data_IF_210759888230
#
_entry.id   IF_210759888230
#
_cell.length_a   1.000
_cell.length_b   1.000
_cell.length_c   1.000
_cell.angle_alpha   90.00
_cell.angle_beta   90.00
_cell.angle_gamma   90.00
#
_symmetry.space_group_name_H-M   'P 1'
#
loop_
_entity.id
_entity.type
_entity.pdbx_description
1 polymer ?
#
# COMPACT_ATOMS: atom_id res chain seq x y z
N UNK A 1 10.05 0.26 6.18
CA UNK A 1 8.85 -1.40 6.02
C UNK A 1 8.64 -1.08 7.32
N UNK A 2 6.78 -0.84 7.21
CA UNK A 2 6.32 -1.31 8.91
C UNK A 2 5.81 -2.92 8.32
N UNK A 3 5.56 -3.41 9.47
CA UNK A 3 5.02 -4.58 9.12
C UNK A 3 4.23 -5.01 10.58
N UNK A 4 3.07 -4.94 10.31
CA UNK A 4 2.73 -5.29 12.09
C UNK A 4 2.76 -6.58 12.32
N UNK A 5 1.87 -6.89 13.89
CA UNK A 5 1.73 -8.39 14.42
C UNK A 5 0.40 -7.95 14.40
N UNK A 6 -0.10 -8.79 13.40
CA UNK A 6 -1.32 -8.89 12.95
C UNK A 6 -2.10 -9.93 13.87
N UNK A 7 -1.55 -10.51 14.78
CA UNK A 7 -2.02 -11.80 15.02
C UNK A 7 -2.54 -11.00 17.20
N UNK A 8 -1.14 -10.31 17.16
CA UNK A 8 -2.03 -9.34 18.38
C UNK A 8 -2.43 -8.00 18.29
N UNK A 9 -2.58 -7.88 16.84
CA UNK A 9 -3.68 -6.71 16.88
C UNK A 9 -5.15 -6.67 17.13
N UNK A 10 -5.71 -6.27 17.72
CA UNK A 10 -7.42 -6.06 17.92
C UNK A 10 -8.33 -6.16 16.60
N UNK A 11 -7.46 -5.23 15.93
CA UNK A 11 -8.09 -5.44 14.05
C UNK A 11 -6.78 -5.28 13.42
N UNK A 12 -6.90 -6.43 12.50
CA UNK A 12 -5.28 -6.90 12.03
C UNK A 12 -5.24 -6.28 10.68
N UNK A 13 -4.30 -5.85 10.17
CA UNK A 13 -3.83 -5.18 8.95
C UNK A 13 -3.50 -6.23 7.88
N UNK A 14 -4.70 -6.26 6.84
CA UNK A 14 -3.86 -7.19 5.78
C UNK A 14 -3.19 -6.26 4.34
N UNK A 15 -2.50 -6.53 3.92
CA UNK A 15 -1.69 -6.21 2.54
C UNK A 15 -2.67 -6.46 1.84
N UNK A 16 -3.06 -5.70 1.13
CA UNK A 16 -3.79 -6.34 -0.29
C UNK A 16 -2.82 -5.54 -1.50
N UNK A 17 -2.93 -5.96 -2.99
CA UNK A 17 -2.79 -5.44 -4.04
C UNK A 17 -3.37 -5.89 -4.86
N UNK A 18 -3.58 -5.07 -6.17
CA UNK A 18 -4.53 -5.29 -7.47
C UNK A 18 -3.46 -5.00 -8.64
N UNK A 19 -3.68 -6.55 -9.43
CA UNK A 19 -2.83 -6.45 -11.02
C UNK A 19 -3.67 -5.05 -11.53
N UNK A 20 -2.91 -3.84 -12.13
CA UNK A 20 -3.54 -2.75 -12.73
C UNK A 20 -3.85 -3.36 -13.97
N UNK A 21 -3.53 -4.38 -14.70
CA UNK A 21 -3.67 -4.60 -15.80
C UNK A 21 -4.82 -5.61 -16.13
N UNK A 22 -5.14 -6.31 -14.83
CA UNK A 22 -6.42 -7.03 -15.08
C UNK A 22 -7.91 -6.12 -14.43
N UNK A 23 -7.90 -4.85 -13.77
CA UNK A 23 -8.69 -4.10 -13.04
C UNK A 23 -9.86 -3.89 -14.34
N UNK A 24 -10.76 -4.15 -13.84
CA UNK A 24 -12.34 -4.04 -14.33
C UNK A 24 -13.28 -2.85 -13.44
N UNK A 25 -13.17 -1.64 -13.79
CA UNK A 25 -13.88 -0.72 -13.10
C UNK A 25 -14.85 -1.57 -13.68
N UNK A 26 -15.63 -1.24 -12.34
CA UNK A 26 -17.68 -1.44 -11.91
C UNK A 26 -18.32 -0.48 -12.68
N UNK A 27 -19.40 -0.39 -12.62
CA UNK A 27 -20.58 -0.17 -13.13
C UNK A 27 -20.50 1.72 -12.24
N UNK A 28 -20.41 1.44 -11.11
CA UNK A 28 -20.06 2.41 -10.51
C UNK A 28 -19.29 3.46 -10.05
N UNK A 29 -17.56 2.98 -10.55
CA UNK A 29 -16.88 3.34 -10.99
C UNK A 29 -16.94 3.99 -12.55
N UNK A 30 -17.50 3.16 -13.29
CA UNK A 30 -17.34 3.82 -14.80
C UNK A 30 -18.60 5.29 -14.37
N UNK A 31 -19.88 5.28 -13.62
CA UNK A 31 -20.88 5.92 -13.63
C UNK A 31 -20.21 7.44 -13.08
N UNK A 32 -18.82 7.33 -12.16
CA UNK A 32 -18.44 8.59 -11.76
C UNK A 32 -16.96 8.77 -12.19
N UNK A 33 -16.48 8.50 -13.01
CA UNK A 33 -15.42 8.82 -14.21
C UNK A 33 -16.73 9.98 -15.17
N UNK A 34 -17.64 8.71 -15.35
CA UNK A 34 -18.44 9.83 -16.49
C UNK A 34 -19.00 11.15 -16.28
N UNK A 35 -19.74 11.12 -14.92
CA UNK A 35 -20.36 12.49 -13.93
C UNK A 35 -19.27 13.28 -14.36
N UNK A 36 -17.93 13.68 -13.91
CA UNK A 36 -16.50 13.82 -13.53
C UNK A 36 -16.89 14.71 -14.60
N UNK A 37 -16.54 13.69 -16.05
CA UNK A 37 -16.08 14.14 -17.14
C UNK A 37 -17.24 15.11 -17.93
N UNK A 38 -18.25 15.02 -17.83
CA UNK A 38 -19.80 15.10 -17.73
C UNK A 38 -19.83 16.75 -17.19
N UNK A 39 -19.27 17.01 -15.90
CA UNK A 39 -19.16 17.94 -15.40
C UNK A 39 -18.22 19.12 -15.69
N UNK A 40 -16.78 19.02 -15.80
CA UNK A 40 -16.03 19.59 -16.51
C UNK A 40 -15.79 19.65 -17.60
N UNK A 41 -16.28 19.00 -18.88
CA UNK A 41 -16.41 19.14 -20.14
C UNK A 41 -17.88 20.30 -20.27
N UNK A 42 -18.91 20.39 -19.75
CA UNK A 42 -20.30 20.85 -19.39
C UNK A 42 -20.75 20.95 -20.80
N UNK A 43 -22.28 20.82 -20.94
CA UNK A 43 -23.22 20.99 -21.90
C UNK A 43 -22.91 21.34 -23.32
N UNK A 44 -22.61 22.29 -23.22
CA UNK A 44 -22.32 23.17 -24.11
C UNK A 44 -21.60 22.74 -24.54
N UNK A 45 -20.06 22.49 -24.09
CA UNK A 45 -18.48 22.17 -25.01
C UNK A 45 -19.01 20.33 -25.83
N UNK A 46 -20.00 19.57 -25.13
CA UNK A 46 -20.30 18.14 -25.42
C UNK A 46 -20.71 18.21 -26.98
N UNK A 47 -22.09 19.36 -26.77
CA UNK A 47 -22.86 19.41 -27.70
C UNK A 47 -22.24 19.79 -29.14
N UNK A 48 -21.09 21.35 -29.24
CA UNK A 48 -20.67 21.68 -30.14
C UNK A 48 -18.98 20.93 -30.29
N UNK A 49 -18.63 20.01 -29.14
CA UNK A 49 -17.33 19.44 -29.87
C UNK A 49 -18.10 18.08 -30.76
N UNK A 50 -19.08 17.33 -30.31
CA UNK A 50 -19.93 16.60 -31.02
C UNK A 50 -20.42 16.86 -32.72
N UNK A 51 -20.84 17.83 -32.83
CA UNK A 51 -20.71 18.90 -33.84
C UNK A 51 -19.58 18.85 -35.00
N UNK A 52 -18.66 19.42 -34.58
CA UNK A 52 -16.98 20.43 -34.98
C UNK A 52 -16.82 18.82 -35.41
N UNK A 53 -16.57 17.71 -34.40
CA UNK A 53 -15.13 16.95 -33.93
C UNK A 53 -16.03 15.63 -34.23
N UNK A 54 -17.10 15.43 -34.90
CA UNK A 54 -17.66 13.93 -35.11
C UNK A 54 -17.24 12.67 -35.01
N UNK A 55 -17.10 11.47 -33.57
CA UNK A 55 -16.58 10.32 -34.13
C UNK A 55 -17.26 9.58 -35.11
N UNK A 56 -16.12 8.84 -35.34
CA UNK A 56 -16.86 8.31 -36.51
C UNK A 56 -17.45 6.72 -35.56
N UNK A 57 -17.91 6.60 -36.70
CA UNK A 57 -19.22 5.00 -36.28
C UNK A 57 -18.31 4.02 -36.04
N UNK A 58 -16.97 3.54 -36.05
CA UNK A 58 -16.32 2.70 -35.46
C UNK A 58 -15.97 2.93 -34.01
N UNK A 59 -15.41 4.34 -33.76
CA UNK A 59 -15.28 5.03 -32.39
C UNK A 59 -16.05 5.09 -31.37
N UNK A 60 -17.30 5.42 -32.12
CA UNK A 60 -18.81 5.24 -31.15
C UNK A 60 -19.25 4.24 -30.89
N UNK A 61 -18.93 2.70 -31.93
CA UNK A 61 -19.36 1.41 -31.43
C UNK A 61 -17.66 1.13 -30.09
N UNK A 62 -16.85 1.44 -30.53
CA UNK A 62 -15.70 1.05 -29.28
C UNK A 62 -16.17 1.45 -28.16
N UNK A 63 -16.35 3.16 -28.11
CA UNK A 63 -16.72 3.95 -26.87
C UNK A 63 -17.97 2.86 -25.94
N UNK A 64 -19.51 2.53 -26.62
CA UNK A 64 -20.70 1.99 -26.17
C UNK A 64 -20.38 0.73 -25.78
N UNK A 65 -19.11 -0.11 -26.20
CA UNK A 65 -19.31 -1.86 -26.01
C UNK A 65 -17.95 -1.81 -24.72
N UNK A 66 -16.83 -0.70 -24.86
CA UNK A 66 -15.97 -0.91 -23.95
C UNK A 66 -15.55 0.55 -23.38
N UNK A 67 -15.05 0.57 -21.91
CA UNK A 67 -14.65 1.40 -21.02
C UNK A 67 -12.93 1.30 -20.87
N UNK A 68 -12.75 1.63 -21.88
CA UNK A 68 -10.51 1.86 -21.46
C UNK A 68 -10.80 2.78 -20.55
N UNK A 69 -9.82 2.41 -18.97
CA UNK A 69 -9.87 3.14 -18.03
C UNK A 69 -8.82 4.16 -18.12
N UNK A 70 -7.98 4.15 -19.03
CA UNK A 70 -6.88 5.07 -19.56
C UNK A 70 -7.48 6.30 -20.48
N UNK A 71 -8.00 5.59 -21.67
CA UNK A 71 -8.80 6.74 -22.09
C UNK A 71 -10.02 8.04 -21.78
N UNK A 72 -10.68 6.88 -21.24
CA UNK A 72 -11.90 7.44 -20.13
C UNK A 72 -11.25 8.60 -18.56
N UNK A 73 -10.32 8.17 -18.18
CA UNK A 73 -10.06 8.90 -16.98
C UNK A 73 -9.54 10.32 -17.88
N UNK A 74 -8.73 10.27 -18.45
CA UNK A 74 -7.87 11.34 -18.87
C UNK A 74 -9.20 12.24 -19.90
N UNK A 75 -10.02 11.69 -20.14
CA UNK A 75 -11.00 12.29 -21.20
C UNK A 75 -11.49 13.93 -21.70
N UNK A 76 -11.88 14.42 -19.83
CA UNK A 76 -11.77 15.50 -19.90
C UNK A 76 -10.45 16.23 -18.91
N UNK A 77 -9.32 15.87 -19.13
CA UNK A 77 -8.27 16.96 -18.77
C UNK A 77 -7.79 17.72 -20.09
N UNK A 78 -7.77 18.91 -19.78
CA UNK A 78 -7.19 20.20 -20.95
C UNK A 78 -6.63 19.75 -22.27
N UNK A 79 -5.62 18.70 -21.97
CA UNK A 79 -4.23 18.41 -23.04
C UNK A 79 -5.13 17.61 -23.75
N UNK A 80 -6.21 17.05 -23.81
CA UNK A 80 -7.03 16.05 -24.16
C UNK A 80 -8.01 16.73 -24.93
N UNK A 81 -8.82 17.72 -24.76
CA UNK A 81 -9.96 17.99 -24.94
C UNK A 81 -9.84 19.27 -26.61
N UNK A 82 -10.54 19.37 -27.27
CA UNK A 82 -10.34 20.39 -28.46
C UNK A 82 -10.87 22.16 -28.41
N UNK A 83 -9.89 22.18 -28.86
CA UNK A 83 -10.15 24.14 -28.86
C UNK A 83 -10.09 24.75 -30.13
N UNK A 84 -11.35 25.26 -30.16
CA UNK A 84 -12.36 25.52 -30.04
C UNK A 84 -13.35 24.57 -29.85
N UNK A 85 -14.58 24.20 -29.46
CA UNK A 85 -15.16 25.22 -28.26
C UNK A 85 -14.48 24.84 -26.91
N UNK A 86 -14.34 25.94 -25.87
CA UNK A 86 -13.94 25.65 -24.58
C UNK A 86 -14.43 24.92 -23.75
N UNK A 87 -14.69 24.41 -22.42
CA UNK A 87 -15.17 23.45 -21.72
C UNK A 87 -15.50 24.36 -20.48
N UNK A 88 -16.60 23.50 -19.71
CA UNK A 88 -16.86 24.35 -18.60
C UNK A 88 -15.83 24.39 -17.36
N UNK A 89 -14.81 24.04 -17.25
CA UNK A 89 -13.82 23.77 -16.54
C UNK A 89 -12.99 22.83 -16.94
N UNK A 90 -11.28 23.70 -16.47
CA UNK A 90 -10.06 23.17 -17.04
C UNK A 90 -9.41 22.32 -15.94
N UNK A 91 -9.41 21.55 -16.05
CA UNK A 91 -8.78 19.73 -15.30
C UNK A 91 -7.31 19.63 -15.75
N UNK A 92 -6.46 19.90 -15.25
CA UNK A 92 -5.02 19.24 -14.99
C UNK A 92 -4.45 18.53 -14.01
N UNK A 93 -4.18 17.20 -14.54
CA UNK A 93 -3.27 16.13 -13.78
C UNK A 93 -1.91 16.02 -13.63
N UNK A 94 -1.33 16.48 -12.46
CA UNK A 94 0.34 16.31 -12.70
C UNK A 94 0.89 15.51 -11.73
N UNK A 95 1.89 15.10 -11.98
CA UNK A 95 2.80 14.32 -11.09
C UNK A 95 3.98 15.10 -10.57
N UNK A 96 3.86 15.61 -9.41
CA UNK A 96 5.04 17.05 -8.91
C UNK A 96 5.74 15.92 -7.93
N UNK A 97 6.81 16.65 -7.37
CA UNK A 97 7.24 16.03 -6.12
C UNK A 97 6.48 16.05 -4.51
N UNK A 98 6.83 15.58 -3.70
CA UNK A 98 6.63 15.37 -2.44
C UNK A 98 6.39 17.00 -1.63
N UNK A 99 7.35 17.83 -2.51
CA UNK A 99 7.63 18.94 -1.75
C UNK A 99 6.48 19.77 -0.78
N UNK A 100 6.63 19.89 0.11
CA UNK A 100 6.02 21.31 0.87
C UNK A 100 5.27 22.61 0.43
N UNK A 101 4.56 23.13 -0.20
CA UNK A 101 4.42 24.30 -0.59
C UNK A 101 2.89 24.31 -0.12
N UNK A 102 2.57 26.07 0.09
CA UNK A 102 1.84 26.56 0.67
C UNK A 102 0.40 26.25 -0.27
N UNK A 103 0.16 26.17 -1.67
CA UNK A 103 -1.05 25.47 -2.20
C UNK A 103 -1.59 24.02 -1.50
N UNK A 104 -0.48 22.97 -1.87
CA UNK A 104 -0.15 21.62 -1.55
C UNK A 104 -1.37 21.78 0.28
N UNK A 105 -0.43 22.56 1.32
CA UNK A 105 -0.66 22.92 2.50
C UNK A 105 -2.16 23.28 2.78
N UNK A 106 -3.29 23.86 1.76
CA UNK A 106 -3.72 24.83 1.91
C UNK A 106 -5.20 23.77 1.63
N UNK A 107 -4.95 22.62 0.44
CA UNK A 107 -5.84 21.76 0.47
C UNK A 107 -5.67 20.59 1.51
N UNK A 108 -4.70 20.21 2.42
CA UNK A 108 -4.44 19.12 3.52
C UNK A 108 -5.07 20.28 4.73
N UNK A 109 -4.86 21.24 4.57
CA UNK A 109 -5.90 22.31 6.33
C UNK A 109 -7.41 22.09 5.70
N UNK A 110 -7.87 22.31 4.47
CA UNK A 110 -9.00 22.21 4.17
C UNK A 110 -9.61 20.89 4.51
N UNK A 111 -9.09 19.77 4.42
CA UNK A 111 -9.43 18.26 4.34
C UNK A 111 -9.37 17.74 5.82
N UNK A 112 -8.23 17.97 6.80
CA UNK A 112 -8.19 18.26 8.07
C UNK A 112 -9.33 18.40 8.73
N UNK A 113 -9.63 19.71 8.69
CA UNK A 113 -10.66 20.78 9.33
C UNK A 113 -12.05 20.05 8.70
N UNK A 114 -11.85 19.59 7.32
CA UNK A 114 -13.63 19.16 7.33
C UNK A 114 -14.14 17.54 6.98
N UNK A 115 -12.70 16.95 7.14
CA UNK A 115 -13.64 15.30 6.94
C UNK A 115 -13.03 15.02 8.66
N UNK A 116 -11.78 15.24 8.85
CA UNK A 116 -10.86 15.06 10.69
C UNK A 116 -11.63 15.86 11.37
N UNK A 117 -12.43 17.14 11.10
CA UNK A 117 -12.89 18.00 12.21
C UNK A 117 -11.56 18.64 13.34
N UNK A 118 -10.42 18.27 13.05
CA UNK A 118 -9.46 19.20 13.70
C UNK A 118 -9.36 20.77 13.89
N UNK A 119 -9.01 20.90 14.69
CA UNK A 119 -8.67 22.19 15.08
C UNK A 119 -7.87 23.12 14.55
N UNK A 120 -7.87 24.84 13.72
CA UNK A 120 -6.82 25.26 13.25
C UNK A 120 -5.53 25.12 13.83
N UNK A 121 -5.56 25.04 15.45
CA UNK A 121 -4.01 24.91 15.90
C UNK A 121 -3.88 23.94 16.08
N UNK A 122 -4.47 22.82 15.45
CA UNK A 122 -3.87 21.47 15.29
C UNK A 122 -3.15 21.08 14.31
N UNK A 123 -3.78 21.85 13.29
CA UNK A 123 -3.39 22.02 11.85
C UNK A 123 -2.01 22.62 11.28
N UNK A 124 -1.14 21.81 11.30
CA UNK A 124 0.53 23.09 11.31
C UNK A 124 0.59 22.40 10.06
N UNK A 125 1.64 22.68 9.50
CA UNK A 125 2.75 23.00 8.22
C UNK A 125 3.30 22.15 8.22
N UNK A 126 4.53 21.89 9.68
CA UNK A 126 5.28 20.96 10.09
C UNK A 126 4.74 19.59 10.26
N UNK A 127 3.22 19.71 10.33
CA UNK A 127 2.71 18.55 10.37
C UNK A 127 2.34 17.86 9.35
N UNK A 128 2.06 18.82 8.57
CA UNK A 128 2.08 18.14 6.95
C UNK A 128 3.30 17.73 6.59
N UNK A 129 4.39 18.53 6.78
CA UNK A 129 5.36 18.13 6.23
C UNK A 129 6.46 16.62 6.48
N UNK A 130 6.07 16.10 7.91
CA UNK A 130 6.38 15.29 8.43
C UNK A 130 5.41 13.99 8.39
N UNK A 131 4.37 14.73 8.01
CA UNK A 131 3.34 13.41 7.49
C UNK A 131 3.33 12.78 5.61
N UNK A 132 3.70 13.80 5.12
CA UNK A 132 3.20 13.50 3.58
C UNK A 132 4.18 14.05 2.69
N UNK A 133 5.35 14.74 3.01
CA UNK A 133 6.58 15.26 2.29
C UNK A 133 7.42 14.86 2.69
N UNK A 134 8.40 15.53 1.95
CA UNK A 134 10.24 14.87 2.39
C UNK A 134 10.35 13.15 2.91
N UNK A 135 9.52 12.06 1.80
CA UNK A 135 10.00 10.47 2.07
C UNK A 135 11.27 10.76 1.99
N UNK A 136 11.79 9.19 2.88
CA UNK A 136 12.95 9.11 2.55
C UNK A 136 13.36 7.88 1.76
N UNK A 137 12.55 7.73 0.69
CA UNK A 137 12.12 7.20 -0.69
C UNK A 137 13.10 7.85 -1.88
N UNK A 138 14.15 7.33 -2.34
CA UNK A 138 15.32 7.94 -3.21
C UNK A 138 14.38 8.23 -4.42
N UNK A 139 14.35 9.38 -4.89
CA UNK A 139 14.03 9.29 -6.60
C UNK A 139 14.79 9.33 -7.31
N UNK A 140 14.90 8.19 -8.02
CA UNK A 140 15.54 7.85 -9.35
C UNK A 140 14.82 7.00 -10.58
N UNK A 141 15.31 7.03 -11.53
CA UNK A 141 14.64 6.88 -13.06
C UNK A 141 15.49 5.03 -13.21
N UNK A 142 14.98 4.63 -13.19
CA UNK A 142 15.19 2.88 -13.52
C UNK A 142 14.73 2.51 -15.03
N UNK A 143 15.79 1.56 -15.87
CA UNK A 143 15.41 0.99 -16.83
C UNK A 143 14.88 -0.67 -16.03
N UNK A 144 13.82 -0.84 -16.37
CA UNK A 144 13.07 -1.99 -16.18
C UNK A 144 13.11 -2.94 -17.00
N UNK A 145 13.54 -4.16 -17.02
CA UNK A 145 13.43 -5.84 -17.76
C UNK A 145 12.49 -5.72 -19.24
N UNK A 146 11.80 -4.64 -18.91
CA UNK A 146 11.12 -4.52 -20.60
C UNK A 146 11.30 -3.58 -21.36
N UNK A 147 12.84 -2.91 -20.58
CA UNK A 147 13.25 -1.75 -21.59
C UNK A 147 12.53 -0.39 -21.11
N UNK A 148 11.55 -0.07 -20.37
CA UNK A 148 10.71 0.78 -20.20
C UNK A 148 11.65 1.63 -19.04
N UNK A 149 11.56 3.11 -19.16
CA UNK A 149 11.96 3.56 -17.47
C UNK A 149 11.06 4.09 -17.17
N UNK A 150 11.09 3.74 -15.60
CA UNK A 150 10.62 4.30 -14.59
C UNK A 150 10.76 5.22 -13.73
N UNK A 151 9.80 5.96 -13.06
CA UNK A 151 10.50 6.83 -12.32
C UNK A 151 9.88 5.96 -10.62
N UNK A 152 10.94 6.19 -9.92
CA UNK A 152 11.20 5.83 -8.31
C UNK A 152 10.78 7.41 -7.46
N UNK A 153 10.37 6.70 -6.34
CA UNK A 153 10.61 7.81 -4.90
C UNK A 153 9.27 8.24 -4.92
N UNK A 154 8.71 9.54 -3.84
CA UNK A 154 7.66 10.00 -3.42
C UNK A 154 7.04 10.96 -4.46
N UNK A 155 5.80 10.94 -4.63
CA UNK A 155 5.46 11.86 -5.50
C UNK A 155 4.07 12.28 -4.70
N UNK A 156 3.34 13.52 -5.55
CA UNK A 156 2.10 14.04 -5.09
C UNK A 156 1.51 14.24 -6.61
N UNK A 157 0.40 13.40 -6.85
CA UNK A 157 -0.37 13.66 -7.93
C UNK A 157 -1.13 14.95 -7.92
N UNK A 158 -1.26 15.59 -8.43
CA UNK A 158 -1.94 17.50 -8.35
C UNK A 158 -3.17 17.12 -8.97
N UNK A 159 -4.61 17.33 -8.92
CA UNK A 159 -5.48 17.77 -9.24
C UNK A 159 -5.63 18.74 -9.28
N UNK A 160 -5.86 19.96 -10.50
CA UNK A 160 -6.12 21.50 -10.36
C UNK A 160 -7.39 21.52 -11.68
N UNK A 161 -8.79 22.22 -10.46
CA UNK A 161 -9.53 22.35 -11.71
C UNK A 161 -9.95 24.05 -11.61
N UNK A 162 -10.12 25.02 -12.70
CA UNK A 162 -9.90 26.22 -13.50
C UNK A 162 -8.41 26.98 -12.50
N UNK A 163 -6.95 26.01 -12.66
CA UNK A 163 -6.52 26.46 -12.18
C UNK A 163 -5.86 26.37 -10.24
N UNK A 164 -6.94 26.18 -9.79
CA UNK A 164 -6.90 25.68 -8.21
C UNK A 164 -6.69 24.39 -8.01
N UNK A 165 -5.61 24.03 -6.93
CA UNK A 165 -5.51 22.71 -7.15
C UNK A 165 -6.56 22.28 -5.76
N UNK A 166 -7.08 20.99 -6.24
CA UNK A 166 -8.56 20.59 -5.43
C UNK A 166 -8.46 19.11 -4.77
N UNK A 167 -7.26 18.59 -5.16
CA UNK A 167 -6.71 17.09 -4.54
C UNK A 167 -5.65 17.06 -4.71
N UNK A 168 -4.58 15.86 -3.87
CA UNK A 168 -3.58 15.49 -4.30
C UNK A 168 -3.52 13.99 -3.71
N UNK A 169 -2.92 13.39 -4.74
CA UNK A 169 -2.89 12.33 -4.49
C UNK A 169 -1.56 11.72 -3.67
N UNK A 170 -1.29 11.15 -2.95
CA UNK A 170 0.52 10.93 -2.09
C UNK A 170 0.80 9.47 -2.67
N UNK A 171 1.64 9.24 -3.60
CA UNK A 171 2.17 8.04 -4.42
C UNK A 171 3.19 7.42 -3.86
N UNK A 172 3.55 6.45 -3.33
CA UNK A 172 4.94 5.99 -3.39
C UNK A 172 5.26 5.60 -4.82
N UNK A 173 6.29 5.52 -5.65
CA UNK A 173 6.98 4.71 -6.97
C UNK A 173 7.57 3.82 -6.87
N UNK A 174 7.76 2.52 -6.96
CA UNK A 174 8.30 1.69 -6.85
C UNK A 174 8.73 0.99 -7.87
N UNK A 175 9.65 -0.09 -8.12
CA UNK A 175 10.11 -0.68 -9.04
C UNK A 175 8.92 -1.63 -9.94
N UNK A 176 7.67 -2.19 -9.14
CA UNK A 176 6.94 -2.91 -9.80
C UNK A 176 5.53 -2.21 -8.58
N UNK A 177 5.28 -1.48 -8.20
CA UNK A 177 4.19 -0.82 -7.99
C UNK A 177 3.84 0.49 -7.76
N UNK A 178 2.37 0.85 -8.18
CA UNK A 178 2.09 2.29 -7.57
C UNK A 178 1.93 1.86 -5.80
N UNK A 179 2.34 2.51 -4.75
CA UNK A 179 1.79 2.32 -3.30
C UNK A 179 0.95 4.16 -3.30
N UNK A 180 -0.24 4.01 -2.63
CA UNK A 180 -1.56 5.03 -2.43
C UNK A 180 -1.34 5.18 -1.27
N UNK A 181 -0.34 5.81 -0.47
CA UNK A 181 -0.32 6.37 0.77
C UNK A 181 -1.21 7.15 1.43
N UNK A 182 -1.10 8.34 0.44
CA UNK A 182 -2.60 8.98 0.70
C UNK A 182 -3.57 10.19 0.28
N UNK A 183 -4.89 10.26 0.41
CA UNK A 183 -5.38 11.05 -0.47
C UNK A 183 -6.35 12.08 0.22
N UNK A 184 -6.16 13.29 -0.23
CA UNK A 184 -6.85 14.97 0.63
C UNK A 184 -7.25 15.11 -0.47
N UNK A 185 -8.59 16.00 -0.44
CA UNK A 185 -8.83 16.61 -1.29
C UNK A 185 -9.67 17.88 -0.49
N UNK A 186 -10.16 19.03 -1.05
CA UNK A 186 -10.61 20.11 -1.10
C UNK A 186 -12.42 19.83 -1.00
N UNK A 187 -13.13 20.26 -0.21
CA UNK A 187 -14.17 20.03 0.36
C UNK A 187 -15.11 20.68 -1.06
N UNK A 188 -14.73 21.56 -2.33
CA UNK A 188 -15.22 21.93 -3.24
C UNK A 188 -15.34 21.02 -4.43
N UNK A 189 -14.52 19.96 -4.14
CA UNK A 189 -15.21 18.54 -5.47
C UNK A 189 -15.85 16.98 -4.23
N UNK A 190 -15.88 17.26 -3.48
CA UNK A 190 -16.97 16.22 -2.12
C UNK A 190 -18.12 15.30 -3.09
N UNK A 191 -18.80 16.42 -3.86
CA UNK A 191 -19.85 15.57 -4.70
C UNK A 191 -19.80 14.82 -5.71
N UNK A 192 -18.61 14.83 -5.97
CA UNK A 192 -17.84 14.22 -7.13
C UNK A 192 -17.10 12.93 -7.24
N UNK A 193 -17.31 12.88 -5.64
CA UNK A 193 -16.25 11.37 -5.15
C UNK A 193 -15.04 11.49 -5.62
N UNK A 194 -14.32 12.37 -5.15
CA UNK A 194 -12.73 12.58 -5.12
C UNK A 194 -12.05 11.18 -5.14
N UNK A 195 -12.13 10.94 -4.00
CA UNK A 195 -10.94 9.28 -3.59
C UNK A 195 -11.84 8.29 -4.15
N UNK A 196 -12.74 8.23 -5.68
CA UNK A 196 -13.17 7.35 -6.22
C UNK A 196 -12.21 7.58 -7.49
N UNK A 197 -12.19 8.71 -7.40
CA UNK A 197 -11.84 9.36 -9.09
C UNK A 197 -9.68 9.39 -8.76
N UNK A 198 -9.41 9.51 -7.63
CA UNK A 198 -8.54 9.52 -7.20
C UNK A 198 -7.51 7.85 -7.50
N UNK A 199 -8.38 6.82 -7.13
CA UNK A 199 -7.98 5.61 -7.28
C UNK A 199 -7.84 5.31 -8.64
N UNK A 200 -8.94 5.89 -9.60
CA UNK A 200 -8.55 5.01 -10.80
C UNK A 200 -7.56 5.99 -11.31
N UNK A 201 -7.37 7.41 -11.23
CA UNK A 201 -6.16 7.84 -11.56
C UNK A 201 -4.97 6.84 -11.38
N UNK A 202 -4.32 6.96 -10.11
CA UNK A 202 -4.25 5.93 -9.89
C UNK A 202 -3.84 4.56 -10.39
N UNK A 203 -4.58 3.63 -10.84
CA UNK A 203 -4.58 2.56 -11.53
C UNK A 203 -4.70 2.74 -12.57
N UNK A 204 -4.74 3.75 -13.62
CA UNK A 204 -4.64 4.36 -14.75
C UNK A 204 -2.78 4.55 -14.88
N UNK A 205 -2.34 5.62 -13.93
CA UNK A 205 -1.04 6.20 -13.98
C UNK A 205 0.12 4.26 -14.03
N UNK A 206 -0.69 3.39 -13.17
CA UNK A 206 0.28 1.79 -12.94
C UNK A 206 -0.03 1.06 -14.26
N UNK A 207 -1.03 1.55 -15.36
CA UNK A 207 -1.43 0.78 -16.40
C UNK A 207 0.06 1.71 -17.36
N UNK A 208 -0.62 2.86 -17.59
CA UNK A 208 0.63 3.64 -18.16
C UNK A 208 2.02 3.67 -18.55
N UNK A 209 2.54 4.07 -16.94
CA UNK A 209 4.07 3.75 -16.32
C UNK A 209 4.50 2.10 -16.39
N UNK A 210 3.49 1.22 -16.51
CA UNK A 210 3.96 0.02 -15.99
C UNK A 210 4.08 -0.93 -15.12
N UNK A 211 3.97 -0.07 -13.82
CA UNK A 211 4.10 -0.31 -12.49
C UNK A 211 3.20 -1.90 -12.55
N UNK A 212 2.71 -2.65 -13.06
CA UNK A 212 1.79 -3.85 -12.28
C UNK A 212 1.18 -3.68 -11.74
N UNK A 213 1.76 -3.33 -10.56
CA UNK A 213 0.59 -3.64 -9.35
C UNK A 213 0.38 -2.10 -8.69
N UNK A 214 -0.79 -2.08 -8.48
CA UNK A 214 -1.40 -1.03 -7.15
C UNK A 214 -1.61 -1.49 -6.16
N UNK A 215 -1.36 -0.77 -4.85
CA UNK A 215 -1.28 -1.21 -3.81
C UNK A 215 -2.42 -0.07 -3.01
N UNK A 216 -3.62 0.20 -2.52
CA UNK A 216 -4.46 0.20 -1.88
C UNK A 216 -4.15 1.43 -0.15
N UNK A 217 -2.74 0.39 0.15
CA UNK A 217 -2.36 0.43 1.52
C UNK A 217 -3.23 -0.88 2.63
N UNK A 218 -2.93 -0.90 4.14
CA UNK A 218 -3.82 -1.89 4.59
C UNK A 218 -5.10 -1.90 4.23
N UNK A 219 -5.54 -3.10 4.33
CA UNK A 219 -6.99 -3.65 4.53
C UNK A 219 -7.22 -4.10 6.12
N UNK A 220 -8.37 -3.35 7.02
CA UNK A 220 -8.87 -4.00 7.85
C UNK A 220 -10.25 -4.51 7.70
N UNK A 221 -10.73 -5.96 7.63
CA UNK A 221 -11.62 -6.38 7.29
C UNK A 221 -13.00 -5.81 8.11
N UNK A 222 -12.69 -5.58 9.17
CA UNK A 222 -14.02 -5.61 10.43
C UNK A 222 -13.63 -3.26 10.31
N UNK A 223 -13.54 -2.81 9.50
CA UNK A 223 -13.28 -1.21 9.17
C UNK A 223 -14.07 -1.23 8.22
N UNK A 224 -15.66 -0.63 8.31
CA UNK A 224 -16.48 -0.20 7.65
C UNK A 224 -16.05 0.82 6.21
N UNK A 225 -15.10 1.59 7.06
CA UNK A 225 -14.48 2.70 6.18
C UNK A 225 -13.35 2.18 5.01
N UNK A 226 -12.90 0.92 5.31
CA UNK A 226 -11.84 0.32 4.72
C UNK A 226 -12.50 -0.48 3.61
N UNK A 227 -13.76 -0.86 3.54
CA UNK A 227 -14.73 -1.92 2.77
C UNK A 227 -14.28 -1.51 1.25
N UNK A 228 -14.42 -0.38 1.01
CA UNK A 228 -14.30 0.62 -0.43
C UNK A 228 -13.19 -0.27 -0.90
N UNK A 229 -11.56 -0.33 -0.59
CA UNK A 229 -10.38 -0.68 -1.11
C UNK A 229 -10.83 -2.25 -2.20
N UNK A 230 -11.84 -3.36 -1.63
CA UNK A 230 -11.77 -4.38 -2.07
C UNK A 230 -13.18 -4.32 -3.20
N UNK A 231 -13.27 -3.31 -3.82
CA UNK A 231 -14.66 -2.75 -4.40
C UNK A 231 -13.40 -3.06 -5.89
N UNK A 232 -12.57 -2.40 -5.65
CA UNK A 232 -11.06 -2.19 -7.33
C UNK A 232 -10.69 -4.21 -7.23
N UNK A 233 -11.31 -5.21 -8.50
CA UNK A 233 -10.86 -5.96 -8.28
C UNK A 233 -10.59 -6.65 -9.82
N UNK A 234 -9.37 -7.39 -9.51
CA UNK A 234 -9.24 -8.60 -8.85
C UNK A 234 -8.46 -7.89 -7.57
N UNK A 235 -8.50 -8.46 -6.05
CA UNK A 235 -7.52 -7.87 -5.69
C UNK A 235 -6.62 -9.39 -4.96
N UNK A 236 -5.55 -9.13 -4.53
CA UNK A 236 -4.90 -10.08 -3.64
C UNK A 236 -4.81 -9.79 -1.85
N UNK A 237 -4.54 -10.60 -1.64
CA UNK A 237 -4.16 -10.58 -0.14
C UNK A 237 -2.73 -11.13 0.17
N UNK A 238 -1.95 -10.93 1.09
CA UNK A 238 -0.56 -11.30 1.87
C UNK A 238 -1.31 -12.12 2.36
N UNK A 239 -0.96 -13.40 2.79
CA UNK A 239 -0.78 -13.89 3.90
C UNK A 239 0.40 -13.85 5.47
N UNK A 240 -0.29 -13.42 6.41
CA UNK A 240 0.39 -12.76 7.15
C UNK A 240 1.75 -13.49 7.98
N UNK A 241 1.62 -15.15 7.27
CA UNK A 241 2.70 -16.00 7.91
C UNK A 241 3.73 -16.59 7.23
N UNK A 242 3.05 -17.06 5.81
CA UNK A 242 3.62 -17.93 4.61
C UNK A 242 4.69 -16.01 3.92
N UNK A 243 3.86 -15.18 4.12
CA UNK A 243 4.25 -13.99 3.09
C UNK A 243 3.94 -14.40 1.65
N UNK A 244 2.64 -15.58 1.03
CA UNK A 244 2.37 -15.54 -0.45
C UNK A 244 1.41 -14.52 -0.45
N UNK A 245 0.93 -14.74 -1.83
CA UNK A 245 -0.06 -14.04 -2.19
C UNK A 245 -1.23 -14.88 -2.82
N UNK A 246 -2.37 -14.79 -2.36
CA UNK A 246 -3.51 -15.55 -2.86
C UNK A 246 -4.95 -14.48 -2.69
N UNK A 247 -5.50 -14.88 -4.11
CA UNK A 247 -6.86 -14.17 -4.46
C UNK A 247 -7.71 -13.73 -3.14
N UNK A 248 -8.13 -12.38 -2.94
CA UNK A 248 -9.16 -11.75 -2.47
C UNK A 248 -11.07 -12.23 -2.84
N UNK A 249 -10.92 -13.57 -2.64
CA UNK A 249 -12.20 -13.98 -3.37
C UNK A 249 -13.41 -14.45 -1.96
N UNK A 250 -14.17 -14.75 -2.23
CA UNK A 250 -15.71 -15.10 -1.54
C UNK A 250 -14.75 -16.28 -0.21
N UNK A 251 -14.35 -16.83 -0.42
CA UNK A 251 -14.04 -17.82 0.16
C UNK A 251 -13.26 -17.43 1.39
N UNK A 252 -12.27 -16.50 1.19
CA UNK A 252 -11.72 -15.79 1.96
C UNK A 252 -11.90 -15.27 2.83
N UNK A 253 -12.80 -14.20 2.05
CA UNK A 253 -13.93 -13.13 3.01
C UNK A 253 -14.57 -14.26 3.54
N UNK A 254 -15.39 -14.67 3.35
CA UNK A 254 -16.26 -15.54 4.48
C UNK A 254 -15.43 -16.11 5.33
N UNK A 255 -14.05 -16.79 5.64
CA UNK A 255 -13.07 -16.99 6.25
C UNK A 255 -12.92 -15.34 7.18
N UNK A 256 -12.60 -14.51 6.70
CA UNK A 256 -12.55 -13.02 7.56
C UNK A 256 -13.80 -12.69 8.13
N UNK A 257 -14.64 -13.08 7.56
CA UNK A 257 -16.38 -12.54 8.72
C UNK A 257 -16.35 -13.60 9.99
N UNK A 258 -15.37 -14.72 10.02
CA UNK A 258 -15.94 -15.80 10.92
C UNK A 258 -14.85 -15.68 11.75
N UNK A 259 -13.38 -14.89 11.67
CA UNK A 259 -11.91 -15.37 12.32
C UNK A 259 -11.54 -13.87 12.40
N UNK A 260 -11.34 -13.64 14.03
CA UNK A 260 -10.48 -12.44 14.23
C UNK A 260 -9.25 -12.45 13.38
N UNK A 261 -8.02 -13.43 12.82
CA UNK A 261 -7.13 -13.22 12.41
C UNK A 261 -7.26 -14.28 11.54
N UNK A 262 -7.04 -14.43 10.09
CA UNK A 262 -6.77 -15.55 9.24
C UNK A 262 -5.01 -15.44 8.43
N UNK A 263 -4.77 -16.84 8.18
CA UNK A 263 -3.78 -17.67 7.45
C UNK A 263 -4.06 -18.33 6.91
N UNK A 264 -4.04 -18.19 5.42
CA UNK A 264 -4.48 -19.28 4.27
C UNK A 264 -3.73 -19.99 4.51
N UNK A 265 -2.37 -20.01 4.76
CA UNK A 265 -0.99 -21.24 4.82
C UNK A 265 -1.81 -21.90 5.99
N UNK A 266 -1.97 -21.70 7.17
CA UNK A 266 -2.36 -22.26 7.93
C UNK A 266 -3.74 -22.88 8.23
N UNK A 267 -4.38 -22.10 7.62
CA UNK A 267 -6.03 -23.19 7.19
C UNK A 267 -5.86 -24.58 6.16
N UNK A 268 -4.87 -24.30 5.40
CA UNK A 268 -4.80 -25.47 4.23
C UNK A 268 -4.09 -26.04 4.85
N UNK A 269 -3.01 -26.02 5.79
CA UNK A 269 -2.22 -27.03 6.31
C UNK A 269 -3.16 -27.75 7.65
N UNK A 270 -4.30 -26.84 8.55
CA UNK A 270 -5.65 -27.68 9.27
C UNK A 270 -5.94 -28.44 8.49
N UNK A 271 -6.80 -28.20 7.57
CA UNK A 271 -7.39 -28.81 6.42
C UNK A 271 -7.01 -30.35 5.91
N UNK A 272 -5.73 -30.22 5.64
CA UNK A 272 -4.97 -31.18 5.44
C UNK A 272 -4.64 -31.98 6.59
N UNK A 273 -4.26 -31.71 7.22
CA UNK A 273 -4.57 -32.52 8.81
C UNK A 273 -5.52 -33.54 9.37
N UNK A 274 -6.90 -32.26 9.11
CA UNK A 274 -8.32 -33.44 9.18
C UNK A 274 -8.82 -34.27 8.27
N UNK A 275 -8.32 -34.15 6.76
CA UNK A 275 -8.41 -34.94 5.87
C UNK A 275 -7.51 -36.21 6.05
N UNK A 276 -6.58 -36.19 6.90
CA UNK A 276 -5.80 -37.10 7.16
C UNK A 276 -5.77 -38.11 8.36
N UNK A 277 -6.60 -37.09 9.82
CA UNK A 277 -7.20 -38.04 10.09
C UNK A 277 -8.71 -38.31 9.86
N UNK A 278 -9.07 -38.20 9.05
CA UNK A 278 -10.55 -38.80 8.91
C UNK A 278 -10.30 -39.90 7.90
N UNK A 279 -8.84 -40.01 6.94
CA UNK A 279 -8.92 -41.63 6.48
C UNK A 279 -8.14 -42.75 7.48
N UNK A 280 -8.28 -42.73 8.36
CA UNK A 280 -7.53 -43.54 9.74
C UNK A 280 -9.11 -44.03 10.14
N UNK A 281 -9.52 -44.95 10.52
CA UNK A 281 -10.83 -46.01 11.45
C UNK A 281 -9.93 -46.02 12.57
N UNK A 282 -11.17 -45.54 13.83
CA UNK A 282 -11.02 -44.80 15.33
C UNK A 282 -10.53 -46.15 16.39
N UNK A 283 -9.08 -45.58 16.42
CA UNK A 283 -8.67 -46.07 17.52
C UNK A 283 -9.07 -45.80 18.97
N UNK A 284 -9.92 -46.33 19.56
CA UNK A 284 -9.89 -45.99 20.77
C UNK A 284 -8.91 -45.46 21.79
N UNK A 285 -9.12 -44.24 22.00
CA UNK A 285 -8.77 -43.84 23.72
C UNK A 285 -9.08 -42.63 24.51
N UNK A 286 -9.55 -43.13 25.19
CA UNK A 286 -9.30 -42.16 26.64
C UNK A 286 -9.31 -40.35 26.74
N UNK A 287 -10.48 -40.35 27.18
CA UNK A 287 -10.71 -38.92 27.71
C UNK A 287 -9.62 -38.49 28.40
N UNK A 288 -8.53 -37.17 28.62
CA UNK A 288 -8.33 -36.49 29.74
C UNK A 288 -8.02 -35.18 29.18
N UNK A 289 -8.81 -34.54 30.68
CA UNK A 289 -9.28 -32.90 30.21
C UNK A 289 -8.34 -32.15 30.77
N UNK A 290 -7.44 -31.25 29.53
CA UNK A 290 -6.69 -30.46 30.10
C UNK A 290 -7.92 -28.81 29.66
N UNK A 291 -8.18 -28.57 30.76
CA UNK A 291 -8.48 -27.42 30.74
C UNK A 291 -7.51 -26.63 31.39
N UNK A 292 -7.24 -25.80 30.61
CA UNK A 292 -6.42 -24.77 30.37
C UNK A 292 -7.08 -23.55 30.73
N UNK A 293 -6.98 -23.21 31.74
CA UNK A 293 -7.59 -22.12 32.92
C UNK A 293 -8.00 -21.02 32.11
N UNK A 294 -8.66 -19.83 31.55
CA UNK A 294 -9.12 -18.59 31.10
C UNK A 294 -8.44 -17.76 32.39
N UNK A 295 -7.57 -17.08 32.65
CA UNK A 295 -7.73 -16.28 33.08
C UNK A 295 -7.30 -14.55 32.68
N UNK A 296 -8.27 -13.88 32.28
CA UNK A 296 -8.86 -12.57 31.77
C UNK A 296 -8.30 -11.85 32.74
N UNK A 297 -6.81 -10.88 32.42
CA UNK A 297 -6.27 -9.97 33.33
C UNK A 297 -6.95 -8.52 32.12
N UNK A 298 -7.86 -8.03 32.09
CA UNK A 298 -7.87 -6.44 31.87
C UNK A 298 -6.80 -5.37 32.45
N UNK A 299 -6.36 -4.99 31.67
CA UNK A 299 -5.37 -4.42 32.15
C UNK A 299 -5.38 -3.26 31.18
N UNK A 300 -5.30 -2.43 30.86
CA UNK A 300 -5.06 -1.16 29.94
C UNK A 300 -3.45 -1.06 29.70
N UNK A 301 -3.21 -1.13 28.28
CA UNK A 301 -1.78 -0.90 27.79
C UNK A 301 -1.20 0.39 28.00
N UNK A 302 -0.52 0.15 29.04
CA UNK A 302 0.36 0.96 29.20
C UNK A 302 1.80 0.66 28.60
N UNK A 303 2.16 1.56 27.88
CA UNK A 303 3.70 1.36 27.34
C UNK A 303 4.62 1.29 27.92
N UNK A 304 5.08 0.51 28.22
CA UNK A 304 6.14 -0.41 29.03
C UNK A 304 6.46 -1.72 29.28
N UNK A 305 7.13 -2.29 27.76
CA UNK A 305 7.96 -3.18 27.91
C UNK A 305 8.48 -3.08 26.75
N UNK A 306 9.41 -2.14 26.00
CA UNK A 306 10.19 -2.40 24.81
C UNK A 306 11.23 -2.44 24.92
N UNK A 307 11.83 -4.09 24.76
CA UNK A 307 12.87 -4.79 25.04
C UNK A 307 12.99 -6.36 25.03
N UNK A 308 11.52 -7.10 24.09
CA UNK A 308 11.02 -8.15 23.45
C UNK A 308 11.70 -8.24 22.82
N UNK A 309 12.61 -9.59 22.84
CA UNK A 309 13.44 -9.65 21.23
C UNK A 309 12.38 -10.17 20.02
N UNK A 310 12.31 -10.37 18.86
CA UNK A 310 11.50 -10.36 18.23
C UNK A 310 11.26 -12.16 18.08
N UNK A 311 11.95 -12.44 18.00
CA UNK A 311 11.82 -14.48 17.95
C UNK A 311 11.14 -15.27 19.18
N UNK A 312 10.91 -14.24 20.25
CA UNK A 312 10.16 -14.88 21.83
C UNK A 312 8.44 -14.57 21.43
N UNK A 313 8.57 -13.20 20.09
CA UNK A 313 7.13 -12.61 20.30
C UNK A 313 6.08 -13.71 18.91
N UNK A 314 6.88 -14.57 18.48
CA UNK A 314 5.50 -15.25 17.84
C UNK A 314 4.81 -14.58 16.61
N UNK A 315 5.54 -13.45 16.28
CA UNK A 315 4.96 -12.40 15.84
C UNK A 315 5.01 -13.25 14.16
N UNK A 316 3.58 -13.22 13.33
CA UNK A 316 3.18 -13.80 12.09
C UNK A 316 4.30 -13.56 11.13
N UNK A 317 4.64 -14.65 10.24
CA UNK A 317 5.42 -14.72 9.18
C UNK A 317 7.06 -15.01 9.72
N UNK A 318 7.81 -14.12 10.84
CA UNK A 318 9.24 -13.97 10.89
C UNK A 318 9.32 -15.47 11.36
N UNK A 319 10.55 -16.03 10.38
CA UNK A 319 11.26 -17.07 9.93
C UNK A 319 11.79 -18.02 11.45
N UNK A 320 11.58 -19.08 11.71
CA UNK A 320 11.83 -19.75 12.87
C UNK A 320 13.62 -19.71 13.43
N UNK A 321 14.49 -19.34 14.50
CA UNK A 321 15.24 -19.08 14.68
C UNK A 321 16.40 -19.94 14.78
N UNK A 322 15.84 -21.46 14.77
CA UNK A 322 16.93 -22.65 14.07
C UNK A 322 16.70 -22.27 12.35
N UNK A 323 16.19 -21.76 11.53
CA UNK A 323 16.38 -21.41 10.24
C UNK A 323 17.21 -20.24 9.93
N UNK A 324 17.34 -19.24 11.00
CA UNK A 324 17.86 -18.00 10.68
C UNK A 324 19.51 -18.02 11.12
N UNK A 325 19.47 -19.01 12.00
CA UNK A 325 20.90 -19.62 12.61
C UNK A 325 21.62 -20.45 11.07
N UNK A 326 21.50 -21.05 10.16
CA UNK A 326 21.82 -21.18 9.13
C UNK A 326 22.37 -20.30 7.70
N UNK A 327 21.90 -19.25 8.24
CA UNK A 327 22.06 -17.88 7.20
C UNK A 327 23.36 -17.41 7.60
N UNK A 328 24.20 -17.16 6.38
CA UNK A 328 25.30 -16.36 5.95
C UNK A 328 25.15 -14.84 6.56
N UNK A 329 25.27 -14.73 7.24
CA UNK A 329 25.12 -13.19 7.75
C UNK A 329 26.54 -12.39 7.58
N UNK A 330 28.02 -13.10 7.67
CA UNK A 330 28.86 -12.71 7.74
C UNK A 330 29.72 -11.28 6.58
N UNK A 331 28.31 -10.87 5.53
CA UNK A 331 28.96 -10.39 4.27
C UNK A 331 28.11 -9.28 4.28
N UNK A 332 27.52 -8.67 5.70
CA UNK A 332 26.17 -7.56 5.21
C UNK A 332 27.07 -6.29 5.47
N UNK A 333 26.77 -5.46 4.49
CA UNK A 333 27.41 -4.33 4.82
C UNK A 333 27.02 -3.20 5.59
N UNK A 334 28.33 -2.89 6.24
CA UNK A 334 28.53 -1.77 7.55
C UNK A 334 29.37 -0.79 6.97
N UNK A 335 28.63 0.34 7.77
CA UNK A 335 28.99 1.99 7.31
C UNK A 335 29.21 2.43 8.79
N UNK A 336 30.46 2.45 9.31
CA UNK A 336 30.44 3.07 10.78
C UNK A 336 30.76 4.73 10.76
N UNK A 337 31.50 5.09 9.13
CA UNK A 337 31.72 6.92 9.09
C UNK A 337 31.57 6.64 7.48
N UNK A 338 30.86 8.55 7.76
CA UNK A 338 30.72 8.69 5.94
C UNK A 338 31.97 8.98 5.52
N UNK A 339 32.93 8.71 6.17
CA UNK A 339 34.79 9.05 5.35
C UNK A 339 35.30 7.41 5.16
N UNK A 340 34.55 6.76 6.00
CA UNK A 340 35.39 4.99 5.99
C UNK A 340 35.05 4.53 4.68
N UNK A 341 35.52 3.61 4.31
CA UNK A 341 35.16 2.25 3.26
C UNK A 341 33.63 1.44 4.18
N UNK A 342 33.25 0.85 3.14
CA UNK A 342 31.98 -0.14 3.80
C UNK A 342 33.27 -1.08 4.32
N UNK A 343 32.34 -2.08 5.80
CA UNK A 343 32.87 -3.18 6.03
C UNK A 343 31.54 -3.96 6.59
N UNK A 344 32.39 -5.27 6.57
CA UNK A 344 31.56 -6.25 6.31
C UNK A 344 31.65 -7.12 7.96
N UNK A 345 30.01 -7.41 8.47
CA UNK A 345 29.82 -7.82 9.87
C UNK A 345 31.25 -8.78 10.31
N UNK A 346 31.73 -9.59 9.72
CA UNK A 346 32.55 -10.30 10.20
C UNK A 346 33.91 -9.46 10.34
N UNK A 347 33.99 -8.67 10.14
CA UNK A 347 35.01 -7.71 10.21
C UNK A 347 34.91 -7.33 11.83
N UNK A 348 33.44 -7.52 12.63
CA UNK A 348 33.47 -7.05 13.78
C UNK A 348 34.33 -7.82 14.93
N UNK A 349 35.23 -7.73 15.85
CA UNK A 349 35.73 -7.90 16.53
C UNK A 349 35.37 -9.29 17.38
N UNK A 350 33.71 -9.03 17.66
CA UNK A 350 32.68 -9.91 18.60
C UNK A 350 32.07 -10.53 17.65
N UNK A 351 31.81 -10.86 16.62
CA UNK A 351 31.21 -11.28 15.73
C UNK A 351 31.24 -12.84 15.70
N UNK A 352 31.81 -13.60 15.69
CA UNK A 352 32.10 -14.63 16.10
C UNK A 352 32.05 -15.32 18.01
N UNK A 353 31.91 -14.49 18.62
CA UNK A 353 32.15 -13.99 20.05
C UNK A 353 30.49 -14.92 20.51
N UNK A 354 29.36 -14.48 20.26
CA UNK A 354 27.97 -14.63 20.40
C UNK A 354 27.33 -15.33 19.10
N UNK A 355 26.52 -16.62 19.17
CA UNK A 355 25.39 -16.69 18.36
C UNK A 355 24.24 -15.92 17.91
N UNK A 356 23.38 -16.02 17.28
CA UNK A 356 22.23 -16.04 16.83
C UNK A 356 20.73 -15.83 17.76
N UNK A 357 21.27 -16.51 19.12
CA UNK A 357 20.56 -17.36 20.08
C UNK A 357 20.81 -16.45 21.34
N UNK A 358 21.60 -15.70 21.14
CA UNK A 358 22.47 -14.95 22.27
C UNK A 358 22.02 -13.56 22.52
N UNK A 359 20.89 -13.45 22.65
CA UNK A 359 20.15 -11.34 22.82
C UNK A 359 20.33 -11.06 24.20
N UNK A 360 20.81 -9.97 24.16
CA UNK A 360 21.15 -9.03 23.23
C UNK A 360 22.78 -9.11 23.35
N UNK A 361 22.98 -9.56 21.78
CA UNK A 361 24.11 -9.35 21.05
C UNK A 361 24.10 -8.98 19.34
N UNK A 362 25.45 -8.70 19.63
CA UNK A 362 25.30 -7.98 17.99
C UNK A 362 24.76 -9.56 16.76
N UNK A 363 25.30 -10.26 16.62
CA UNK A 363 24.44 -11.06 16.23
C UNK A 363 23.19 -11.26 15.91
N UNK A 364 22.77 -11.29 17.35
CA UNK A 364 21.26 -11.67 17.24
C UNK A 364 20.60 -10.26 16.92
N UNK A 365 20.98 -9.46 17.13
CA UNK A 365 20.43 -8.30 16.30
C UNK A 365 20.39 -8.30 14.97
N UNK A 366 21.71 -8.21 14.20
CA UNK A 366 21.16 -8.10 12.61
C UNK A 366 20.57 -9.85 12.12
N UNK A 367 20.41 -10.67 13.31
CA UNK A 367 19.68 -11.82 12.62
C UNK A 367 18.17 -11.61 12.97
N UNK A 368 17.76 -10.66 14.13
CA UNK A 368 16.14 -10.07 14.26
C UNK A 368 15.87 -9.05 13.00
N UNK A 369 16.80 -8.04 12.87
CA UNK A 369 16.65 -7.70 11.73
C UNK A 369 16.52 -8.08 10.24
N UNK A 370 17.37 -8.88 9.60
CA UNK A 370 17.18 -9.94 8.51
C UNK A 370 15.86 -10.86 8.74
N UNK A 371 15.75 -11.31 9.61
CA UNK A 371 13.93 -11.93 10.10
C UNK A 371 12.90 -10.67 9.77
N UNK A 372 13.10 -9.63 10.46
CA UNK A 372 12.14 -9.17 10.17
C UNK A 372 11.83 -8.24 8.70
N UNK A 373 12.90 -8.27 8.03
CA UNK A 373 12.78 -7.50 6.37
C UNK A 373 12.81 -8.61 5.63
N UNK A 374 13.27 -9.82 5.76
CA UNK A 374 13.50 -11.10 4.78
C UNK A 374 14.58 -11.29 3.97
N UNK A 375 15.16 -12.08 4.01
CA UNK A 375 16.43 -13.31 4.01
C UNK A 375 16.88 -12.29 2.47
N UNK A 376 15.94 -12.61 1.60
CA UNK A 376 16.12 -12.11 0.66
C UNK A 376 16.44 -10.36 -0.28
N UNK A 377 16.65 -9.75 1.11
CA UNK A 377 17.12 -8.14 0.99
C UNK A 377 18.60 -8.24 1.32
N UNK A 378 19.05 -9.97 2.31
CA UNK A 378 20.09 -9.64 3.07
C UNK A 378 21.62 -8.97 2.25
N UNK A 379 21.34 -9.29 1.36
CA UNK A 379 22.20 -8.29 0.05
C UNK A 379 22.22 -7.12 -0.09
N UNK A 380 20.69 -6.77 -0.18
CA UNK A 380 21.32 -4.86 -0.13
C UNK A 380 20.95 -4.54 0.45
N UNK A 381 21.06 -4.47 2.02
CA UNK A 381 21.56 -4.14 3.59
C UNK A 381 22.35 -3.54 3.34
N UNK A 382 22.38 -2.26 4.26
CA UNK A 382 23.64 -1.82 4.95
C UNK A 382 22.99 -1.40 6.29
N UNK A 383 24.27 -1.53 7.36
CA UNK A 383 23.75 -1.37 8.58
C UNK A 383 24.58 0.16 8.76
N UNK A 384 24.44 1.33 8.85
CA UNK A 384 24.55 2.27 8.66
C UNK A 384 24.83 3.25 10.37
N UNK A 385 25.93 3.10 10.69
CA UNK A 385 26.19 3.52 12.53
C UNK A 385 26.81 4.96 11.74
N UNK A 386 27.15 5.43 10.63
CA UNK A 386 27.10 7.21 10.60
C UNK A 386 26.24 7.89 11.65
N UNK A 387 26.36 9.10 12.18
CA UNK A 387 25.54 9.61 12.50
C UNK A 387 25.54 10.96 11.59
N UNK A 388 24.13 10.92 11.09
CA UNK A 388 23.60 11.99 10.20
C UNK A 388 23.94 13.55 11.69
N UNK A 389 24.86 13.91 10.74
CA UNK A 389 24.87 15.51 11.47
C UNK A 389 23.98 16.32 10.55
#
# INVERSE_FOLDING_TARGET
>A
MYRPDQRRSCCPHYTIRLDSSQFKPSRDQRQTVNRFNKYVMGEAYMKEAARLYPKSRDEAKKRDNQFDLVERIHEAEEAHLKNPPEAAHKLVVTLEHDDCTDEKFAVYQNYQAVVHKESPDEITKSGFRRFLCDSPLRRETIVTSDGCKRRLGSYHQCYRLDGKLVAIGVLDLLPECISSVYFLYHESIYQHAPGKLGALYEIALSIEEGYGWWYPGYYIHNCPKMWYKIDYSPQYILDPVSLTWDPLDRTVLDLLDNKPYVSLSLEKEQASREIGQSSASPAKDTSENDKAEDKGSDSAASDEDDNNWLFSTGMPGIPPISTVADWDMDHIALKISPRTPLYETCNLVSWDEQGVEEYPGMKAGVAELIAAIGPDLMDRVCLDFSRRR
#
